data_IF_896615666973
#
_entry.id   IF_896615666973
#
_cell.length_a   1.000
_cell.length_b   1.000
_cell.length_c   1.000
_cell.angle_alpha   90.00
_cell.angle_beta   90.00
_cell.angle_gamma   90.00
#
_symmetry.space_group_name_H-M   'P 1'
#
loop_
_entity.id
_entity.type
_entity.pdbx_description
1 polymer ?
#
# COMPACT_ATOMS: atom_id res chain seq x y z
N UNK A 1 -23.58 -34.45 10.09
CA UNK A 1 -22.62 -33.17 10.35
C UNK A 1 -22.00 -32.36 9.46
N UNK A 2 -22.22 -32.99 8.25
CA UNK A 2 -21.05 -32.94 6.44
C UNK A 2 -21.51 -31.81 5.97
N UNK A 3 -22.95 -30.92 5.85
CA UNK A 3 -23.33 -30.08 4.69
C UNK A 3 -22.70 -28.69 4.66
N UNK A 4 -22.64 -28.02 6.44
CA UNK A 4 -22.72 -27.14 7.24
C UNK A 4 -21.01 -26.68 6.69
N UNK A 5 -20.09 -27.58 6.94
CA UNK A 5 -18.29 -27.27 6.81
C UNK A 5 -18.55 -27.18 5.92
N UNK A 6 -18.93 -27.41 4.33
CA UNK A 6 -18.49 -27.35 3.18
C UNK A 6 -18.86 -26.02 2.64
N UNK A 7 -19.98 -25.71 3.16
CA UNK A 7 -20.53 -24.40 2.83
C UNK A 7 -19.75 -22.66 3.37
N UNK A 8 -19.27 -23.36 4.84
CA UNK A 8 -18.17 -22.17 5.36
C UNK A 8 -17.08 -22.33 4.39
N UNK A 9 -16.45 -23.36 4.18
CA UNK A 9 -15.66 -23.11 3.47
C UNK A 9 -15.10 -23.12 2.40
N UNK A 10 -16.65 -23.31 1.26
CA UNK A 10 -17.03 -22.44 0.43
C UNK A 10 -16.90 -21.00 -0.01
N UNK A 11 -17.65 -20.62 1.14
CA UNK A 11 -18.13 -19.11 1.14
C UNK A 11 -16.49 -18.50 1.82
N UNK A 12 -15.37 -19.00 2.53
CA UNK A 12 -14.60 -18.85 2.96
C UNK A 12 -13.45 -18.35 1.98
N UNK A 13 -13.29 -19.44 0.88
CA UNK A 13 -12.80 -19.88 -0.29
C UNK A 13 -13.09 -18.45 -1.26
N UNK A 14 -14.66 -18.43 -1.53
CA UNK A 14 -14.79 -17.57 -3.03
C UNK A 14 -14.60 -16.29 -1.72
N UNK A 15 -14.45 -15.60 -1.05
CA UNK A 15 -14.28 -14.44 -0.03
C UNK A 15 -12.58 -14.23 -0.43
N UNK A 16 -12.19 -14.97 -0.50
CA UNK A 16 -10.58 -14.91 -0.35
C UNK A 16 -10.29 -14.91 -2.01
N UNK A 17 -11.12 -15.66 -2.50
CA UNK A 17 -10.43 -15.44 -4.23
C UNK A 17 -11.17 -13.97 -5.09
N UNK A 18 -12.50 -13.45 -3.98
CA UNK A 18 -13.09 -12.49 -4.83
C UNK A 18 -12.26 -10.53 -3.92
N UNK A 19 -11.34 -11.14 -3.12
CA UNK A 19 -10.12 -10.63 -2.43
C UNK A 19 -8.86 -10.38 -3.41
N UNK A 20 -8.28 -11.83 -4.19
CA UNK A 20 -7.21 -11.96 -4.82
C UNK A 20 -7.55 -11.34 -6.05
N UNK A 21 -8.84 -11.24 -6.97
CA UNK A 21 -9.57 -10.67 -8.19
C UNK A 21 -9.09 -8.99 -7.92
N UNK A 22 -9.63 -8.33 -6.85
CA UNK A 22 -9.96 -7.08 -6.43
C UNK A 22 -8.43 -6.76 -6.69
N UNK A 23 -7.41 -7.33 -6.15
CA UNK A 23 -5.93 -7.55 -5.92
C UNK A 23 -5.48 -7.34 -7.38
N UNK A 24 -5.45 -8.07 -8.16
CA UNK A 24 -5.66 -8.26 -9.26
C UNK A 24 -5.87 -7.25 -10.26
N UNK A 25 -7.45 -6.90 -10.43
CA UNK A 25 -7.76 -5.76 -10.57
C UNK A 25 -7.50 -4.33 -10.63
N UNK A 26 -6.53 -3.95 -9.27
CA UNK A 26 -5.84 -2.81 -8.95
C UNK A 26 -4.69 -2.92 -9.43
N UNK A 27 -3.95 -4.17 -9.53
CA UNK A 27 -2.73 -4.06 -10.25
C UNK A 27 -2.77 -3.94 -11.27
N UNK A 28 -3.75 -4.61 -11.96
CA UNK A 28 -3.50 -4.21 -13.53
C UNK A 28 -3.53 -2.90 -13.95
N UNK A 29 -4.42 -2.04 -13.09
CA UNK A 29 -4.66 -0.49 -13.39
C UNK A 29 -3.51 0.04 -13.02
N UNK A 30 -2.27 -0.13 -12.25
CA UNK A 30 -0.81 0.01 -11.86
C UNK A 30 -0.14 -0.21 -13.16
N UNK A 31 -0.18 -1.46 -13.53
CA UNK A 31 0.18 -2.06 -14.50
C UNK A 31 0.47 -1.88 -16.29
N UNK A 32 -0.53 -1.01 -16.38
CA UNK A 32 -1.11 -0.53 -17.66
C UNK A 32 -1.86 -1.51 -18.75
N UNK A 33 -2.02 -2.93 -17.73
CA UNK A 33 -2.19 -4.00 -18.25
C UNK A 33 -3.96 -4.26 -17.81
N UNK A 34 -5.10 -4.03 -19.00
CA UNK A 34 -6.24 -3.42 -19.14
C UNK A 34 -7.18 -4.82 -18.81
N UNK A 35 -7.93 -5.74 -17.83
CA UNK A 35 -8.89 -6.27 -18.30
C UNK A 35 -10.16 -5.84 -17.12
N UNK A 36 -11.18 -4.89 -17.49
CA UNK A 36 -12.62 -4.59 -16.72
C UNK A 36 -12.13 -3.83 -16.00
N UNK A 37 -12.24 -2.29 -15.66
CA UNK A 37 -12.01 -1.18 -15.00
C UNK A 37 -12.71 -1.24 -13.41
N UNK A 38 -12.40 -0.89 -12.56
CA UNK A 38 -13.29 -0.11 -11.44
C UNK A 38 -12.64 1.18 -11.34
N UNK A 39 -13.64 2.69 -11.47
CA UNK A 39 -12.89 3.75 -11.54
C UNK A 39 -12.15 4.19 -10.40
N UNK A 40 -11.13 4.92 -11.03
CA UNK A 40 -10.17 5.08 -9.91
C UNK A 40 -10.91 6.31 -8.93
N UNK A 41 -12.18 7.11 -9.65
CA UNK A 41 -12.65 7.78 -8.48
C UNK A 41 -13.37 6.37 -7.60
N UNK A 42 -14.39 5.53 -8.07
CA UNK A 42 -14.79 4.55 -7.21
C UNK A 42 -14.36 4.21 -6.03
N UNK A 43 -12.99 3.98 -6.29
CA UNK A 43 -11.90 3.07 -5.13
C UNK A 43 -11.58 4.74 -4.50
N UNK A 44 -11.78 5.93 -4.64
CA UNK A 44 -11.30 7.15 -4.12
C UNK A 44 -12.55 7.64 -3.24
N UNK A 45 -13.79 6.98 -3.85
CA UNK A 45 -15.12 7.26 -2.97
C UNK A 45 -15.04 6.29 -1.78
N UNK A 46 -14.37 4.92 -2.01
CA UNK A 46 -14.98 3.96 -0.83
C UNK A 46 -13.76 3.86 0.16
N UNK A 47 -12.50 5.10 -0.42
CA UNK A 47 -11.15 5.58 0.61
C UNK A 47 -12.28 6.70 1.24
N UNK A 48 -12.77 7.73 0.39
CA UNK A 48 -12.90 8.67 1.46
C UNK A 48 -14.45 8.20 2.96
N UNK A 49 -15.01 7.46 2.14
CA UNK A 49 -16.30 6.50 2.85
C UNK A 49 -15.39 5.80 3.83
N UNK A 50 -14.38 5.29 4.00
CA UNK A 50 -13.33 4.61 5.46
C UNK A 50 -13.04 5.24 6.31
N UNK A 51 -12.54 6.98 5.78
CA UNK A 51 -12.04 7.71 6.40
C UNK A 51 -12.39 7.16 7.99
N UNK A 52 -13.50 7.31 8.16
CA UNK A 52 -14.11 7.03 9.59
C UNK A 52 -13.76 5.85 10.24
N UNK A 53 -13.27 5.01 9.80
CA UNK A 53 -12.82 4.10 10.50
C UNK A 53 -11.50 4.40 11.13
N UNK A 54 -10.98 4.29 12.38
CA UNK A 54 -9.71 4.97 13.21
C UNK A 54 -8.36 4.72 12.64
N UNK A 55 -8.03 5.65 12.69
CA UNK A 55 -6.33 5.56 12.30
C UNK A 55 -5.87 4.32 13.44
N UNK A 56 -4.94 3.38 13.12
CA UNK A 56 -4.15 2.50 14.05
C UNK A 56 -2.56 2.27 13.54
N UNK A 57 -2.05 2.59 14.66
CA UNK A 57 -0.61 2.29 14.41
C UNK A 57 -0.33 1.12 14.19
N UNK A 58 0.58 0.73 13.34
CA UNK A 58 0.72 -0.94 12.80
C UNK A 58 2.45 -1.02 12.44
N UNK A 59 2.73 -2.05 12.36
CA UNK A 59 4.29 -2.78 11.72
C UNK A 59 3.59 -3.20 10.36
N UNK A 60 3.90 -2.05 9.06
CA UNK A 60 3.08 -2.71 7.69
C UNK A 60 4.71 -3.42 6.89
N UNK A 61 4.48 -4.84 6.41
CA UNK A 61 5.30 -5.35 5.21
C UNK A 61 5.34 -4.73 4.54
N UNK A 62 6.58 -4.25 4.19
CA UNK A 62 7.19 -3.10 2.69
C UNK A 62 6.55 -3.93 1.84
N UNK A 63 6.57 -5.41 1.10
CA UNK A 63 6.09 -5.73 0.02
C UNK A 63 4.87 -5.77 -0.15
N UNK A 64 3.99 -4.95 1.12
CA UNK A 64 2.56 -4.70 0.98
C UNK A 64 2.15 -3.65 0.36
N UNK A 65 3.18 -2.62 -0.01
CA UNK A 65 2.92 -1.31 0.02
C UNK A 65 3.49 -1.29 -1.46
N UNK A 66 2.26 -1.22 -2.23
CA UNK A 66 1.72 -1.30 -3.95
C UNK A 66 1.86 -0.35 -4.59
N UNK A 67 1.58 1.22 -4.18
CA UNK A 67 1.43 2.04 -4.81
C UNK A 67 1.07 3.25 -3.47
N UNK A 68 0.91 4.38 -4.35
CA UNK A 68 0.55 5.72 -3.37
C UNK A 68 -0.52 6.16 -4.18
N UNK A 69 -1.25 6.93 -3.23
CA UNK A 69 -2.50 7.90 -3.64
C UNK A 69 -2.18 9.33 -4.54
N UNK A 70 -1.03 10.16 -4.52
CA UNK A 70 -0.46 10.72 -4.98
C UNK A 70 1.13 10.76 -5.30
N UNK A 71 1.74 11.85 -6.10
CA UNK A 71 2.98 11.50 -6.06
C UNK A 71 3.48 10.10 -6.76
N UNK A 72 3.26 9.33 -7.81
CA UNK A 72 2.91 8.05 -8.48
C UNK A 72 3.98 8.65 -9.87
N UNK A 73 3.79 9.89 -9.85
CA UNK A 73 5.43 10.36 -11.47
C UNK A 73 6.40 10.37 -10.97
N UNK A 74 6.86 11.00 -9.19
CA UNK A 74 8.00 10.65 -8.64
C UNK A 74 8.88 9.09 -8.29
N UNK A 75 7.95 8.21 -8.55
CA UNK A 75 8.76 7.18 -7.93
C UNK A 75 8.12 6.01 -8.82
N UNK A 76 9.25 5.03 -9.05
CA UNK A 76 8.28 3.99 -9.68
C UNK A 76 7.65 2.75 -9.33
N UNK A 77 7.18 2.11 -9.58
CA UNK A 77 6.34 0.83 -8.97
C UNK A 77 7.02 0.09 -7.61
N UNK A 78 8.28 -0.01 -7.61
CA UNK A 78 9.07 -0.52 -6.71
C UNK A 78 9.61 0.56 -5.83
N UNK A 79 8.93 2.05 -5.63
CA UNK A 79 9.23 3.35 -5.12
C UNK A 79 10.76 3.35 -4.86
N UNK A 80 11.40 3.11 -6.38
CA UNK A 80 12.56 3.73 -6.78
C UNK A 80 12.67 5.16 -7.06
N UNK A 81 13.15 6.17 -6.58
CA UNK A 81 13.16 7.74 -7.10
C UNK A 81 13.48 8.08 -8.34
N UNK A 82 13.05 8.67 -9.07
CA UNK A 82 12.36 9.31 -10.36
C UNK A 82 13.57 10.64 -10.32
N UNK A 83 14.35 11.36 -11.39
CA UNK A 83 14.78 12.35 -11.54
C UNK A 83 13.99 13.69 -10.92
N UNK A 84 12.75 13.61 -10.42
CA UNK A 84 11.73 15.31 -10.21
C UNK A 84 11.70 14.63 -8.97
N UNK A 85 12.53 13.53 -8.35
CA UNK A 85 12.69 13.73 -6.52
C UNK A 85 13.48 14.38 -5.75
N UNK A 86 12.95 15.07 -4.83
CA UNK A 86 14.02 15.79 -4.34
C UNK A 86 15.12 15.19 -3.54
N UNK A 87 16.83 14.97 -3.94
CA UNK A 87 17.68 14.23 -3.82
C UNK A 87 18.07 14.72 -1.96
N UNK A 88 18.13 15.98 -1.71
CA UNK A 88 18.58 16.11 -0.45
C UNK A 88 17.28 15.46 0.41
N UNK A 89 16.42 16.00 0.10
CA UNK A 89 14.97 15.62 1.06
C UNK A 89 15.62 13.79 1.58
N UNK A 90 15.75 13.41 0.21
CA UNK A 90 16.07 12.00 0.43
C UNK A 90 16.84 11.35 0.57
N UNK A 91 18.29 11.89 0.62
CA UNK A 91 19.67 11.62 1.68
C UNK A 91 19.19 11.88 2.89
N UNK A 92 18.88 13.14 3.56
CA UNK A 92 18.47 13.24 4.47
C UNK A 92 17.96 12.49 5.14
N UNK A 93 16.80 11.91 4.51
CA UNK A 93 15.80 10.51 5.37
C UNK A 93 16.84 9.48 5.45
N UNK A 94 17.22 9.19 4.66
CA UNK A 94 18.68 7.55 4.01
C UNK A 94 19.46 8.35 5.36
N UNK A 95 19.85 9.04 5.68
CA UNK A 95 21.09 9.37 6.42
C UNK A 95 20.27 9.34 8.26
N UNK A 96 19.23 9.96 8.29
CA UNK A 96 18.46 10.00 9.66
C UNK A 96 17.80 8.21 9.87
N UNK A 97 17.81 7.54 8.99
CA UNK A 97 17.22 6.28 9.22
C UNK A 97 18.21 4.74 9.16
N UNK A 98 19.67 5.48 8.90
CA UNK A 98 20.73 4.91 9.14
C UNK A 98 21.45 5.10 10.52
N UNK A 99 21.43 6.06 10.74
CA UNK A 99 21.46 7.03 11.92
C UNK A 99 21.24 6.65 13.35
N UNK A 100 19.88 5.83 13.31
CA UNK A 100 19.23 4.97 14.39
C UNK A 100 18.35 6.31 14.85
N UNK A 101 17.96 7.27 14.09
CA UNK A 101 17.25 8.21 14.73
C UNK A 101 15.98 8.21 13.89
N UNK A 102 14.86 8.29 14.95
CA UNK A 102 13.51 7.95 14.98
C UNK A 102 12.82 8.73 13.58
N UNK A 103 12.07 8.17 12.90
CA UNK A 103 11.38 8.85 11.97
C UNK A 103 10.04 8.75 12.08
N UNK A 104 9.15 9.80 11.66
CA UNK A 104 7.54 10.08 11.35
C UNK A 104 7.24 8.43 10.96
N UNK A 105 6.32 7.42 11.38
CA UNK A 105 5.64 6.72 10.80
C UNK A 105 5.23 7.36 9.23
N UNK A 106 4.96 6.56 8.39
CA UNK A 106 3.77 6.28 7.22
C UNK A 106 2.69 7.03 7.35
N UNK A 107 2.04 7.26 6.48
CA UNK A 107 -0.05 7.25 6.51
C UNK A 107 -0.38 5.97 5.09
N UNK A 108 -1.05 5.10 5.66
CA UNK A 108 -1.41 4.30 4.73
C UNK A 108 -3.12 4.15 4.38
N UNK A 109 -2.88 3.58 3.25
CA UNK A 109 -4.73 3.30 3.46
C UNK A 109 -4.52 1.76 2.64
N UNK A 110 -5.22 0.89 3.67
CA UNK A 110 -5.87 -0.21 3.03
C UNK A 110 -6.61 -0.84 2.62
N UNK A 111 -6.13 -1.54 1.35
CA UNK A 111 -7.82 -2.08 -0.04
C UNK A 111 -6.82 -3.43 -0.10
N UNK A 112 -8.16 -4.05 0.61
CA UNK A 112 -7.90 -5.43 0.89
C UNK A 112 -6.73 -5.86 1.55
N UNK A 113 -5.66 -6.84 0.80
CA UNK A 113 -4.11 -7.31 1.78
C UNK A 113 -3.22 -6.28 1.42
N UNK A 114 -3.33 -5.02 0.60
CA UNK A 114 -2.24 -4.29 0.33
C UNK A 114 -2.54 -3.00 0.79
N UNK A 115 -1.19 -2.18 0.57
CA UNK A 115 -1.46 -0.58 0.94
C UNK A 115 -1.08 0.22 0.37
N UNK A 116 -1.27 1.30 0.41
CA UNK A 116 -1.21 2.38 -1.08
C UNK A 116 -0.78 3.36 0.28
N UNK A 117 0.50 4.43 -0.04
CA UNK A 117 0.79 5.43 1.06
C UNK A 117 0.29 6.57 0.49
N UNK A 118 -0.28 7.24 1.72
CA UNK A 118 -1.05 8.85 1.48
C UNK A 118 -0.31 9.66 1.71
N UNK A 119 0.76 9.07 2.71
CA UNK A 119 1.88 10.21 2.85
C UNK A 119 3.12 9.49 3.51
N UNK A 120 4.47 10.31 2.84
CA UNK A 120 5.84 9.35 3.35
C UNK A 120 6.31 8.43 2.27
N UNK A 121 5.96 8.46 1.29
CA UNK A 121 6.19 7.93 0.26
C UNK A 121 8.15 8.06 -0.57
N UNK A 122 8.88 9.22 -0.02
CA UNK A 122 10.17 9.27 0.60
C UNK A 122 10.66 8.24 1.65
N UNK A 123 9.76 8.16 2.79
CA UNK A 123 10.12 7.19 3.49
C UNK A 123 10.18 5.57 3.18
N UNK A 124 8.96 5.65 2.32
CA UNK A 124 8.87 3.79 1.91
C UNK A 124 10.00 3.77 0.71
N UNK A 125 10.28 5.12 0.35
CA UNK A 125 11.85 4.77 -0.85
C UNK A 125 12.73 4.38 -0.18
N UNK A 126 13.54 5.28 0.96
CA UNK A 126 14.19 4.61 1.76
C UNK A 126 14.68 3.30 2.43
N UNK A 127 13.33 3.25 3.05
CA UNK A 127 13.06 1.96 4.05
C UNK A 127 13.23 0.34 2.71
N UNK A 128 12.69 0.47 1.28
CA UNK A 128 13.21 -0.51 0.46
C UNK A 128 14.39 -0.54 0.23
N UNK A 129 15.42 1.01 -0.08
CA UNK A 129 16.48 0.79 -0.66
C UNK A 129 17.86 0.20 0.64
N UNK A 130 17.71 0.46 2.11
CA UNK A 130 17.95 -0.14 2.92
C UNK A 130 17.70 -1.47 3.35
N UNK A 131 16.45 -2.41 2.43
CA UNK A 131 16.48 -3.93 2.70
C UNK A 131 15.56 -4.21 4.17
N UNK A 132 15.00 -2.96 4.33
CA UNK A 132 14.03 -3.02 5.43
C UNK A 132 12.98 -3.92 5.13
N UNK A 133 12.76 -4.77 6.15
CA UNK A 133 11.28 -6.02 6.14
C UNK A 133 9.76 -5.23 5.91
N UNK A 134 10.27 -4.40 6.93
CA UNK A 134 8.82 -3.30 7.28
C UNK A 134 9.02 -2.14 7.78
N UNK A 135 7.86 -1.17 7.68
CA UNK A 135 7.39 0.47 8.04
C UNK A 135 6.46 0.37 9.42
N UNK A 136 7.11 1.08 10.27
CA UNK A 136 5.99 2.01 10.87
C UNK A 136 5.10 2.82 10.11
N UNK A 137 3.33 2.41 10.30
CA UNK A 137 2.28 3.34 9.83
C UNK A 137 1.32 3.71 10.50
N UNK A 138 0.52 4.11 10.11
CA UNK A 138 -0.61 4.52 10.66
C UNK A 138 -1.92 4.32 9.22
N UNK A 139 -2.63 3.44 9.54
CA UNK A 139 -2.93 2.44 8.59
C UNK A 139 -4.81 3.37 8.64
N UNK A 140 -5.22 3.18 7.48
CA UNK A 140 -6.30 3.56 7.86
C UNK A 140 -7.27 2.77 6.61
#
# INVERSE_FOLDING_TARGET
>A
MSSTYHDVDARRRYEQNLRKAQIEDLLGLIRGQNTSLVKFEEVAQRLKARQEVGRRLEQVPLDKIVGSVGRYHDFTRAFLPRPNVNQHRWARLDAALNGLESVPPVELYKIGDVYFVRDGNHRVSVAKANGLDSIEAYVT
#
